data_IF_953406483745
#
_entry.id   IF_953406483745
#
_cell.length_a   1.000
_cell.length_b   1.000
_cell.length_c   1.000
_cell.angle_alpha   90.00
_cell.angle_beta   90.00
_cell.angle_gamma   90.00
#
_symmetry.space_group_name_H-M   'P 1'
#
loop_
_entity.id
_entity.type
_entity.pdbx_description
1 polymer ?
#
# COMPACT_ATOMS: atom_id res chain seq x y z
N UNK A 1 -18.64 -26.04 -15.07
CA UNK A 1 -20.24 -25.14 -14.55
C UNK A 1 -19.61 -23.81 -13.76
N UNK A 2 -19.49 -22.57 -13.93
CA UNK A 2 -19.05 -21.88 -12.77
C UNK A 2 -20.52 -22.32 -11.91
N UNK A 3 -20.00 -22.68 -10.62
CA UNK A 3 -20.26 -22.34 -9.35
C UNK A 3 -20.84 -20.89 -9.40
N UNK A 4 -22.37 -20.29 -8.69
CA UNK A 4 -22.22 -19.09 -8.44
C UNK A 4 -22.71 -19.15 -6.98
N UNK A 5 -22.47 -18.49 -5.93
CA UNK A 5 -23.48 -18.42 -4.94
C UNK A 5 -23.67 -16.55 -4.62
N UNK A 6 -24.55 -16.70 -3.83
CA UNK A 6 -25.25 -15.26 -3.73
C UNK A 6 -24.93 -15.30 -2.01
N UNK A 7 -24.12 -13.94 -1.63
CA UNK A 7 -23.47 -14.05 -0.35
C UNK A 7 -24.37 -12.45 0.04
N UNK A 8 -24.91 -12.83 1.20
CA UNK A 8 -25.38 -11.38 1.71
C UNK A 8 -24.61 -10.50 2.55
N UNK A 9 -24.18 -9.93 2.95
CA UNK A 9 -22.75 -9.16 3.30
C UNK A 9 -23.60 -7.88 4.08
N UNK A 10 -23.31 -7.29 5.44
CA UNK A 10 -24.27 -6.11 5.75
C UNK A 10 -25.34 -5.90 4.71
N UNK A 11 -26.92 -6.76 4.84
CA UNK A 11 -27.69 -7.05 3.80
C UNK A 11 -27.92 -6.31 2.49
N UNK A 12 -26.42 -6.34 1.90
CA UNK A 12 -26.56 -6.21 0.19
C UNK A 12 -26.34 -7.78 -0.30
N UNK A 13 -26.85 -8.22 -1.19
CA UNK A 13 -26.54 -9.38 -2.09
C UNK A 13 -25.40 -9.34 -2.53
N UNK A 14 -24.86 -10.06 -2.88
CA UNK A 14 -23.78 -10.35 -3.91
C UNK A 14 -23.20 -11.77 -4.93
N UNK A 15 -23.40 -11.67 -5.92
CA UNK A 15 -23.07 -12.62 -6.64
C UNK A 15 -21.70 -12.79 -6.61
N UNK A 16 -21.04 -14.05 -5.91
CA UNK A 16 -19.94 -14.52 -6.33
C UNK A 16 -19.68 -15.82 -6.63
N UNK A 17 -18.63 -16.23 -7.63
CA UNK A 17 -18.36 -16.85 -8.37
C UNK A 17 -17.29 -17.97 -8.45
N UNK A 18 -16.84 -19.19 -8.81
CA UNK A 18 -15.49 -19.76 -9.25
C UNK A 18 -14.68 -19.67 -7.89
N UNK A 19 -15.25 -19.73 -6.74
CA UNK A 19 -14.42 -19.69 -5.00
C UNK A 19 -13.54 -20.68 -5.65
N UNK A 20 -13.55 -21.54 -5.91
CA UNK A 20 -12.47 -22.78 -5.28
C UNK A 20 -11.46 -22.57 -6.82
N UNK A 21 -11.19 -21.64 -7.83
CA UNK A 21 -10.61 -20.87 -8.54
C UNK A 21 -9.18 -20.72 -7.52
N UNK A 22 -8.08 -21.51 -8.12
CA UNK A 22 -6.90 -21.05 -7.31
C UNK A 22 -6.01 -19.79 -7.97
N UNK A 23 -5.98 -18.83 -7.50
CA UNK A 23 -5.25 -17.67 -7.91
C UNK A 23 -4.06 -17.07 -7.22
N UNK A 24 -3.60 -18.45 -6.05
CA UNK A 24 -2.09 -18.45 -5.92
C UNK A 24 -1.64 -19.88 -6.10
N UNK A 25 -1.07 -20.44 -7.79
CA UNK A 25 -1.05 -21.73 -7.83
C UNK A 25 0.14 -22.70 -6.80
N UNK A 26 0.93 -21.34 -6.30
CA UNK A 26 2.33 -22.44 -5.41
C UNK A 26 1.76 -22.27 -3.94
N UNK A 27 0.56 -21.70 -3.96
CA UNK A 27 0.38 -21.71 -2.35
C UNK A 27 -1.12 -22.49 -2.18
N UNK A 28 -1.25 -22.70 -3.60
CA UNK A 28 -3.21 -23.55 -3.54
C UNK A 28 -4.08 -22.94 -2.94
N UNK A 29 -4.22 -21.78 -2.79
CA UNK A 29 -4.47 -20.33 -2.39
C UNK A 29 -5.66 -20.23 -3.64
N UNK A 30 -7.23 -19.96 -2.97
CA UNK A 30 -8.21 -19.76 -3.87
C UNK A 30 -8.74 -18.64 -3.92
N UNK A 31 -9.56 -18.22 -4.74
CA UNK A 31 -10.31 -17.24 -4.93
C UNK A 31 -11.29 -16.55 -3.61
N UNK A 32 -11.90 -17.62 -2.88
CA UNK A 32 -12.88 -18.09 -1.72
C UNK A 32 -12.14 -17.74 -0.54
N UNK A 33 -10.58 -18.08 -0.24
CA UNK A 33 -9.59 -17.65 0.40
C UNK A 33 -9.29 -16.11 0.69
N UNK A 34 -9.08 -15.41 -0.83
CA UNK A 34 -8.90 -14.27 -0.66
C UNK A 34 -10.19 -13.48 -0.23
N UNK A 35 -11.65 -13.63 -0.77
CA UNK A 35 -12.93 -13.18 -0.28
C UNK A 35 -12.51 -13.31 1.10
N UNK A 36 -12.35 -14.51 1.93
CA UNK A 36 -12.33 -14.54 3.39
C UNK A 36 -11.61 -13.87 4.53
N UNK A 37 -10.14 -13.65 4.02
CA UNK A 37 -8.70 -12.57 4.27
C UNK A 37 -9.30 -11.55 4.69
N UNK A 38 -9.82 -11.35 3.19
CA UNK A 38 -10.55 -9.57 3.18
C UNK A 38 -11.72 -9.18 4.12
N UNK A 39 -12.74 -10.25 3.84
CA UNK A 39 -13.80 -10.02 4.83
C UNK A 39 -13.24 -9.93 6.67
N UNK A 40 -12.22 -10.91 6.95
CA UNK A 40 -11.66 -11.07 8.02
C UNK A 40 -10.57 -9.93 8.83
N UNK A 41 -10.11 -9.01 7.49
CA UNK A 41 -9.13 -8.18 8.18
C UNK A 41 -9.36 -6.84 7.61
N UNK A 42 -10.91 -6.79 6.97
CA UNK A 42 -11.89 -5.39 6.85
C UNK A 42 -11.87 -4.54 8.03
N UNK A 43 -12.35 -4.85 9.26
CA UNK A 43 -12.19 -3.85 10.58
C UNK A 43 -11.01 -2.86 10.43
N UNK A 44 -10.12 -3.71 10.18
CA UNK A 44 -8.73 -2.77 10.74
C UNK A 44 -8.26 -2.32 8.77
N UNK A 45 -8.49 -2.75 7.64
CA UNK A 45 -8.43 -2.36 6.78
C UNK A 45 -9.32 -1.13 5.86
N UNK A 46 -10.48 -1.25 6.39
CA UNK A 46 -11.47 -0.70 6.07
C UNK A 46 -11.29 1.30 6.42
N UNK A 47 -10.79 1.48 7.57
CA UNK A 47 -10.25 2.81 7.86
C UNK A 47 -9.30 3.49 6.89
N UNK A 48 -8.58 2.30 6.07
CA UNK A 48 -7.14 3.40 5.33
C UNK A 48 -7.96 3.32 3.81
N UNK A 49 -8.70 2.14 3.53
CA UNK A 49 -9.93 2.40 2.31
C UNK A 49 -10.45 3.63 2.13
N UNK A 50 -11.04 4.09 3.40
CA UNK A 50 -12.77 5.07 3.36
C UNK A 50 -11.96 6.58 2.58
N UNK A 51 -12.99 6.62 1.98
CA UNK A 51 -13.00 8.31 1.27
C UNK A 51 -11.44 8.00 0.26
N UNK A 52 -10.62 6.79 -0.28
CA UNK A 52 -9.76 7.15 -0.90
C UNK A 52 -10.30 6.62 -2.45
N UNK A 53 -9.48 7.14 -3.40
CA UNK A 53 -9.54 6.80 -4.55
C UNK A 53 -9.06 5.53 -5.16
N UNK A 54 -9.48 4.21 -5.19
CA UNK A 54 -8.88 2.85 -5.45
C UNK A 54 -8.97 2.52 -6.51
N UNK A 55 -7.33 2.35 -6.88
CA UNK A 55 -6.59 1.79 -8.28
C UNK A 55 -6.87 -0.01 -7.80
N UNK A 56 -7.61 -0.50 -8.55
CA UNK A 56 -7.61 -1.85 -8.62
C UNK A 56 -6.57 -2.76 -9.04
N UNK A 57 -5.80 -3.65 -9.05
CA UNK A 57 -5.30 -4.15 -9.72
C UNK A 57 -5.34 -5.81 -9.79
N UNK A 58 -5.83 -6.10 -10.86
CA UNK A 58 -7.01 -7.43 -10.99
C UNK A 58 -6.19 -8.33 -11.63
N UNK A 59 -6.63 -9.73 -11.14
CA UNK A 59 -5.91 -11.01 -11.82
C UNK A 59 -6.92 -12.07 -11.80
N UNK A 60 -7.36 -11.75 -12.55
CA UNK A 60 -9.27 -13.03 -13.20
C UNK A 60 -8.47 -14.16 -13.03
N UNK A 61 -7.53 -14.35 -13.67
CA UNK A 61 -6.57 -15.76 -14.15
C UNK A 61 -5.90 -15.84 -13.08
N UNK A 62 -5.46 -15.28 -11.77
CA UNK A 62 -3.87 -15.41 -10.74
C UNK A 62 -2.87 -15.09 -11.07
N UNK A 63 -1.96 -14.77 -9.84
CA UNK A 63 -0.74 -14.25 -10.12
C UNK A 63 0.40 -14.88 -11.11
N UNK A 64 0.41 -16.08 -11.75
CA UNK A 64 1.23 -16.10 -12.69
C UNK A 64 0.95 -15.51 -14.13
N UNK A 65 -0.46 -15.33 -14.10
CA UNK A 65 -1.51 -15.02 -15.62
C UNK A 65 -1.20 -12.93 -15.65
N UNK A 66 -2.03 -12.64 -16.78
CA UNK A 66 -1.82 -11.29 -16.99
C UNK A 66 -2.99 -10.99 -15.62
N UNK A 67 -2.15 -8.97 -15.82
CA UNK A 67 -3.24 -8.73 -14.97
C UNK A 67 -3.27 -7.28 -15.32
N UNK A 68 -4.13 -6.49 -14.92
CA UNK A 68 -4.47 -5.03 -15.06
C UNK A 68 -4.76 -4.24 -14.45
N UNK A 69 -4.33 -3.05 -14.23
CA UNK A 69 -4.98 -1.91 -13.40
C UNK A 69 -6.07 -1.41 -14.08
N UNK A 70 -7.20 -0.90 -13.04
CA UNK A 70 -8.73 -1.03 -13.18
C UNK A 70 -8.75 0.66 -12.43
N UNK A 71 -8.33 1.82 -12.58
CA UNK A 71 -8.62 3.14 -12.31
C UNK A 71 -9.99 3.53 -12.25
N UNK A 72 -10.89 3.20 -13.69
CA UNK A 72 -12.07 3.60 -14.04
C UNK A 72 -13.13 2.60 -13.19
N UNK A 73 -13.74 3.02 -12.00
CA UNK A 73 -14.97 1.74 -11.90
C UNK A 73 -15.78 1.19 -12.77
N UNK A 74 -15.99 0.08 -13.05
CA UNK A 74 -16.85 -0.71 -14.04
C UNK A 74 -17.90 0.03 -13.91
N UNK A 75 -18.46 0.34 -15.05
CA UNK A 75 -19.65 0.62 -15.42
C UNK A 75 -21.16 -0.09 -14.74
N UNK A 76 -20.51 -1.67 -15.10
CA UNK A 76 -21.82 -2.51 -14.44
C UNK A 76 -20.96 -2.79 -12.74
N UNK A 77 -20.98 -1.77 -12.27
CA UNK A 77 -20.92 -1.97 -10.89
C UNK A 77 -22.07 -2.03 -9.81
N UNK A 78 -22.56 -2.60 -9.17
CA UNK A 78 -23.59 -2.40 -8.01
C UNK A 78 -23.85 -0.97 -7.85
N UNK A 79 -25.68 -0.43 -7.77
CA UNK A 79 -25.46 0.74 -7.91
C UNK A 79 -24.92 1.36 -6.21
N UNK A 80 -24.92 0.34 -4.98
CA UNK A 80 -24.35 0.89 -4.01
C UNK A 80 -22.61 1.28 -3.51
N UNK A 81 -21.97 0.47 -4.65
CA UNK A 81 -20.64 0.79 -5.43
C UNK A 81 -20.54 2.28 -5.15
N UNK A 82 -19.68 3.16 -3.98
CA UNK A 82 -19.75 4.43 -4.76
C UNK A 82 -18.61 4.77 -5.43
N UNK A 83 -18.32 6.44 -5.92
CA UNK A 83 -16.97 6.25 -6.89
C UNK A 83 -16.56 7.99 -6.10
N UNK A 84 -15.09 8.11 -6.76
CA UNK A 84 -15.06 9.86 -6.76
C UNK A 84 -14.27 10.00 -8.23
N UNK A 85 -14.93 11.46 -8.13
CA UNK A 85 -14.64 12.02 -9.63
C UNK A 85 -13.00 12.03 -9.37
N UNK A 86 -12.11 12.18 -10.50
CA UNK A 86 -10.85 12.44 -10.79
C UNK A 86 -10.26 12.84 -11.91
N UNK A 87 -10.36 13.90 -11.45
CA UNK A 87 -9.37 14.80 -13.36
C UNK A 87 -8.41 13.79 -13.80
N UNK A 88 -8.50 13.37 -15.01
CA UNK A 88 -7.40 12.22 -15.37
C UNK A 88 -7.02 13.63 -16.77
N UNK A 89 -5.23 13.61 -16.32
CA UNK A 89 -5.31 14.77 -17.96
C UNK A 89 -4.68 13.95 -18.74
N UNK A 90 -3.85 12.70 -18.27
CA UNK A 90 -3.81 11.88 -19.48
C UNK A 90 -4.53 11.07 -20.37
N UNK A 91 -5.95 10.73 -19.95
CA UNK A 91 -7.07 10.76 -20.48
C UNK A 91 -7.78 12.30 -20.89
N UNK A 92 -8.11 13.30 -20.79
CA UNK A 92 -8.29 14.30 -20.39
C UNK A 92 -10.00 13.99 -20.29
N UNK A 93 -10.32 13.50 -19.04
CA UNK A 93 -11.72 13.59 -18.81
C UNK A 93 -11.67 13.14 -17.35
N UNK A 94 -13.24 13.11 -16.69
CA UNK A 94 -12.82 13.05 -15.80
C UNK A 94 -13.01 11.50 -15.17
N UNK A 95 -12.49 10.79 -14.30
CA UNK A 95 -12.24 9.29 -14.09
C UNK A 95 -13.13 8.76 -12.92
N UNK A 96 -13.97 7.60 -13.10
CA UNK A 96 -14.43 7.66 -11.67
C UNK A 96 -14.06 6.32 -11.03
N UNK A 97 -13.22 6.87 -9.80
CA UNK A 97 -12.42 5.81 -8.96
C UNK A 97 -13.26 4.77 -8.04
N UNK A 98 -12.96 4.00 -7.66
CA UNK A 98 -13.78 2.66 -7.06
C UNK A 98 -14.07 3.29 -5.36
N UNK A 99 -14.72 3.36 -4.39
CA UNK A 99 -14.77 3.74 -3.12
C UNK A 99 -14.72 2.78 -2.29
N UNK A 100 -13.89 1.99 -1.41
CA UNK A 100 -14.01 0.66 -0.61
C UNK A 100 -14.34 1.30 0.68
N UNK A 101 -16.11 1.69 0.51
CA UNK A 101 -16.28 2.39 1.81
C UNK A 101 -16.54 1.37 2.85
N UNK A 102 -17.22 0.62 2.75
CA UNK A 102 -17.75 -0.99 3.73
C UNK A 102 -17.10 -2.41 3.15
N UNK A 103 -17.98 -3.16 4.04
CA UNK A 103 -17.43 -4.47 3.47
C UNK A 103 -18.03 -5.33 2.13
N UNK A 104 -19.38 -5.00 2.18
CA UNK A 104 -20.03 -4.77 1.08
C UNK A 104 -18.76 -4.42 -0.24
N UNK A 105 -18.46 -3.65 -0.69
CA UNK A 105 -17.70 -3.33 -1.66
C UNK A 105 -16.34 -4.03 -1.65
N UNK A 106 -15.59 -4.03 -0.48
CA UNK A 106 -14.65 -5.04 -0.60
C UNK A 106 -14.50 -6.07 -1.21
N UNK A 107 -15.72 -6.68 -0.34
CA UNK A 107 -15.76 -8.09 -1.00
C UNK A 107 -16.25 -8.39 -2.34
N UNK A 108 -16.83 -7.24 -2.69
CA UNK A 108 -17.35 -6.78 -4.52
C UNK A 108 -16.27 -6.99 -5.47
N UNK A 109 -14.93 -6.17 -4.69
CA UNK A 109 -13.61 -5.87 -5.53
C UNK A 109 -13.05 -7.38 -5.40
N UNK A 110 -13.11 -7.89 -4.40
CA UNK A 110 -12.11 -9.49 -3.71
C UNK A 110 -12.98 -10.38 -5.03
N UNK A 111 -14.07 -10.17 -5.13
CA UNK A 111 -14.66 -11.66 -6.10
C UNK A 111 -14.30 -10.64 -7.55
N UNK A 112 -14.16 -10.18 -8.09
CA UNK A 112 -13.56 -9.27 -9.04
C UNK A 112 -11.80 -9.67 -9.14
N UNK A 113 -11.62 -10.85 -8.90
CA UNK A 113 -10.33 -10.83 -8.38
C UNK A 113 -9.29 -9.63 -8.53
N UNK A 114 -9.43 -8.62 -7.75
CA UNK A 114 -8.86 -7.42 -6.85
C UNK A 114 -8.07 -7.68 -6.19
N UNK A 115 -6.75 -8.00 -6.19
CA UNK A 115 -5.46 -8.53 -5.09
C UNK A 115 -4.63 -8.02 -4.08
N UNK A 116 -4.80 -6.60 -5.42
CA UNK A 116 -3.76 -5.26 -4.80
C UNK A 116 -4.76 -4.39 -4.71
N UNK A 117 -4.98 -4.01 -3.21
CA UNK A 117 -5.65 -2.26 -3.45
C UNK A 117 -4.43 -1.35 -3.37
N UNK A 118 -5.03 -0.35 -4.63
CA UNK A 118 -3.38 0.80 -4.78
C UNK A 118 -4.50 1.82 -4.28
N UNK A 119 -4.18 2.57 -3.23
CA UNK A 119 -4.86 4.31 -2.64
C UNK A 119 -4.05 5.37 -3.07
N UNK A 120 -5.02 6.07 -3.70
CA UNK A 120 -3.58 7.37 -3.74
C UNK A 120 -3.47 8.13 -2.09
N UNK A 121 -3.00 8.78 -1.98
CA UNK A 121 -2.48 9.23 -0.81
C UNK A 121 -3.54 10.26 -0.40
N UNK A 122 -4.02 11.00 -0.92
CA UNK A 122 -5.09 12.45 -0.75
C UNK A 122 -6.50 11.12 -0.68
N UNK A 123 -7.39 11.86 0.17
CA UNK A 123 -9.16 11.71 0.29
C UNK A 123 -9.85 12.17 -0.92
N UNK A 124 -11.00 11.66 -1.29
CA UNK A 124 -11.83 12.22 -2.46
C UNK A 124 -12.38 13.87 -2.53
N UNK A 125 -12.26 13.83 -0.83
CA UNK A 125 -12.54 15.32 -0.20
C UNK A 125 -11.83 16.55 -1.10
N UNK A 126 -10.73 16.61 -1.13
CA UNK A 126 -9.80 17.30 -1.27
C UNK A 126 -8.43 16.08 -2.22
N UNK A 127 -8.52 15.62 -3.63
CA UNK A 127 -7.68 14.94 -3.82
C UNK A 127 -6.16 15.56 -4.39
N UNK A 128 -5.47 17.00 -3.97
CA UNK A 128 -4.47 17.77 -4.26
C UNK A 128 -3.84 17.37 -3.01
N UNK A 129 -4.72 17.16 -2.20
CA UNK A 129 -4.02 17.20 -0.27
C UNK A 129 -3.64 15.81 -0.13
N UNK A 130 -2.31 15.45 -0.12
CA UNK A 130 -2.09 14.12 0.58
C UNK A 130 -2.38 14.61 2.36
N UNK A 131 -3.20 13.46 2.51
CA UNK A 131 -3.09 12.82 4.25
C UNK A 131 -2.16 12.56 4.62
N UNK A 132 -0.58 12.14 4.08
CA UNK A 132 0.08 11.13 4.33
C UNK A 132 1.28 11.46 3.10
N UNK A 133 2.83 11.83 3.99
CA UNK A 133 3.84 11.86 3.20
C UNK A 133 4.57 10.46 2.98
N UNK A 134 5.05 9.70 2.20
CA UNK A 134 5.24 8.28 1.95
C UNK A 134 7.15 8.32 1.39
N UNK A 135 7.84 7.14 2.14
CA UNK A 135 9.21 6.70 1.18
C UNK A 135 8.73 5.13 1.15
N UNK A 136 8.75 4.74 -0.55
CA UNK A 136 8.99 3.45 -0.51
C UNK A 136 10.05 3.15 -0.89
N UNK A 137 10.79 2.22 -0.27
CA UNK A 137 12.53 1.65 0.09
C UNK A 137 12.51 0.57 -0.87
N UNK A 138 12.54 0.61 -2.08
CA UNK A 138 12.98 -0.56 -3.51
C UNK A 138 14.46 -0.97 -3.44
N UNK A 139 14.33 -1.97 -3.30
CA UNK A 139 15.85 -3.09 -2.73
C UNK A 139 16.18 -3.66 -4.39
N UNK A 140 17.44 -2.99 -4.76
CA UNK A 140 17.82 -3.78 -6.44
C UNK A 140 18.69 -4.63 -5.58
N UNK A 141 18.65 -6.01 -6.10
CA UNK A 141 19.69 -6.95 -6.33
C UNK A 141 21.10 -7.02 -6.21
N UNK A 142 21.89 -7.52 -5.45
CA UNK A 142 21.43 -8.38 -4.06
C UNK A 142 20.83 -7.64 -2.72
N UNK A 143 20.72 -6.35 -2.88
CA UNK A 143 20.21 -5.73 -1.51
C UNK A 143 18.80 -6.54 -1.72
N UNK A 144 17.99 -6.38 -0.60
CA UNK A 144 16.88 -6.94 0.11
C UNK A 144 16.45 -5.80 0.93
N UNK A 145 15.10 -6.01 2.03
CA UNK A 145 14.04 -5.70 3.20
C UNK A 145 15.19 -5.18 3.96
N UNK A 146 16.09 -6.28 4.01
CA UNK A 146 17.23 -5.81 5.50
C UNK A 146 18.27 -4.69 4.92
N UNK A 147 18.54 -4.31 3.81
CA UNK A 147 18.94 -3.08 3.56
C UNK A 147 17.96 -2.36 3.43
N UNK A 148 16.78 -2.47 3.25
CA UNK A 148 15.55 -1.08 3.03
C UNK A 148 15.91 -0.97 4.79
N UNK A 149 15.59 -1.55 5.63
CA UNK A 149 15.40 -1.68 7.52
C UNK A 149 16.75 -0.45 7.63
N UNK A 150 18.06 -0.75 6.79
CA UNK A 150 19.11 0.42 7.67
C UNK A 150 18.11 1.47 7.06
N UNK A 151 17.78 1.75 5.53
CA UNK A 151 17.94 3.31 5.23
C UNK A 151 16.81 3.48 6.18
N UNK A 152 15.63 3.06 6.74
CA UNK A 152 14.40 2.96 6.88
C UNK A 152 14.85 3.73 8.69
N UNK A 153 15.62 3.45 8.84
CA UNK A 153 16.17 3.83 10.45
C UNK A 153 16.77 5.33 10.41
N UNK A 154 17.54 5.36 9.07
CA UNK A 154 17.99 7.00 9.32
C UNK A 154 17.13 7.50 8.59
N UNK A 155 15.94 7.00 7.91
CA UNK A 155 14.77 8.20 7.70
C UNK A 155 13.98 8.42 8.86
N UNK A 156 14.07 7.09 9.38
CA UNK A 156 13.12 7.68 10.93
C UNK A 156 13.82 8.39 11.52
N UNK A 157 15.19 8.92 11.64
CA UNK A 157 15.79 9.79 12.96
C UNK A 157 16.15 10.96 12.08
N UNK A 158 16.22 11.06 10.79
CA UNK A 158 16.10 12.16 10.42
C UNK A 158 14.36 12.86 10.03
N UNK A 159 13.75 12.22 9.91
CA UNK A 159 12.20 12.94 10.61
C UNK A 159 11.99 12.99 12.10
N UNK A 160 12.95 12.19 12.76
CA UNK A 160 12.67 12.52 14.22
C UNK A 160 13.20 14.19 14.42
N UNK A 161 14.46 14.46 13.99
CA UNK A 161 15.22 15.79 14.24
C UNK A 161 14.61 16.73 13.32
N UNK A 162 13.47 16.48 12.97
CA UNK A 162 11.88 17.59 11.79
C UNK A 162 10.94 17.45 13.25
N UNK A 163 11.07 16.65 14.27
CA UNK A 163 10.04 16.30 15.20
C UNK A 163 8.93 15.86 13.97
N UNK A 164 8.74 15.10 13.17
CA UNK A 164 7.93 14.16 12.08
C UNK A 164 7.98 12.77 12.84
N UNK A 165 6.87 12.44 13.12
CA UNK A 165 6.45 10.74 13.44
C UNK A 165 6.07 10.14 12.41
N UNK A 166 6.97 9.28 12.48
CA UNK A 166 7.06 7.98 11.22
C UNK A 166 6.41 6.78 11.18
N UNK A 167 5.72 5.89 10.58
CA UNK A 167 5.27 4.56 10.70
C UNK A 167 5.41 3.79 9.18
N UNK A 168 5.80 2.37 9.55
CA UNK A 168 7.03 1.53 8.88
C UNK A 168 5.82 0.39 8.51
N UNK A 169 5.67 0.03 7.56
CA UNK A 169 5.06 -1.31 6.82
C UNK A 169 5.73 -1.75 5.74
N UNK A 170 5.73 -3.42 5.77
CA UNK A 170 6.18 -3.82 4.96
C UNK A 170 5.25 -3.72 3.37
N UNK A 171 6.34 -3.57 1.87
CA UNK A 171 5.53 -3.49 0.84
C UNK A 171 4.50 -5.18 0.84
N UNK A 172 5.34 -6.16 1.56
CA UNK A 172 4.30 -7.45 1.48
C UNK A 172 5.40 -8.06 -0.34
N UNK A 173 6.10 -7.28 -0.73
CA UNK A 173 7.19 -7.75 -2.01
C UNK A 173 8.51 -8.03 -0.91
N UNK A 174 9.16 -6.77 -2.03
CA UNK A 174 10.66 -6.76 -1.38
C UNK A 174 11.06 -5.91 -0.69
N UNK A 175 10.36 -4.34 -0.61
CA UNK A 175 10.76 -3.32 -0.14
C UNK A 175 10.23 -3.15 1.45
N UNK A 176 10.50 -1.64 1.80
CA UNK A 176 9.98 -1.21 3.21
C UNK A 176 9.07 -0.21 2.94
N UNK A 177 8.21 0.63 3.05
CA UNK A 177 7.47 1.73 3.43
C UNK A 177 7.86 2.51 4.57
N UNK A 178 8.21 3.82 4.25
CA UNK A 178 7.75 4.65 5.84
C UNK A 178 6.70 5.87 5.26
N UNK A 179 5.91 5.89 6.04
CA UNK A 179 4.52 7.17 6.21
C UNK A 179 4.81 8.15 7.54
N UNK A 180 4.47 9.24 6.89
CA UNK A 180 4.53 10.49 8.02
C UNK A 180 3.33 11.18 7.65
N UNK A 181 2.14 10.30 8.68
CA UNK A 181 0.70 11.14 8.46
C UNK A 181 1.09 12.60 8.83
N UNK A 182 0.19 13.71 7.57
CA UNK A 182 -0.05 14.67 7.97
C UNK A 182 -1.44 15.30 8.31
N UNK A 183 -2.38 14.77 7.15
CA UNK A 183 -3.40 14.86 7.92
C UNK A 183 -4.23 16.52 7.99
N UNK A 184 -3.48 17.44 7.60
CA UNK A 184 -3.62 18.72 7.36
C UNK A 184 -3.78 19.32 6.21
N UNK A 185 -3.38 20.47 5.85
CA UNK A 185 -3.69 21.41 4.28
C UNK A 185 -2.29 20.80 3.47
N UNK A 186 -1.70 20.36 3.74
CA UNK A 186 -0.20 19.80 3.18
C UNK A 186 -0.40 19.64 1.09
N UNK A 187 0.08 20.36 0.55
CA UNK A 187 0.19 19.73 -0.95
C UNK A 187 1.03 19.04 -1.67
N UNK A 188 0.71 18.18 -2.63
CA UNK A 188 1.50 16.98 -2.69
C UNK A 188 3.41 18.03 -3.38
N UNK A 189 3.17 18.98 -3.83
CA UNK A 189 4.41 19.69 -3.44
C UNK A 189 5.18 19.63 -2.34
N UNK A 190 4.93 20.07 -1.84
CA UNK A 190 5.25 19.96 -0.36
C UNK A 190 5.43 19.06 0.22
N UNK A 191 5.23 18.04 0.35
CA UNK A 191 5.66 16.53 0.36
C UNK A 191 6.56 16.10 -0.69
N UNK A 192 6.71 16.34 -1.79
CA UNK A 192 7.25 15.86 -3.02
C UNK A 192 9.16 16.62 -2.49
N UNK A 193 8.81 18.13 -2.47
CA UNK A 193 10.50 18.98 -2.16
C UNK A 193 10.95 18.27 -0.83
N UNK A 194 10.49 18.04 -0.15
CA UNK A 194 10.55 17.57 1.49
C UNK A 194 11.31 16.13 1.41
N UNK A 195 10.38 15.11 0.48
CA UNK A 195 11.04 13.79 0.34
C UNK A 195 12.22 13.61 -0.52
N UNK A 196 12.36 14.49 -1.32
CA UNK A 196 13.49 14.27 -2.65
C UNK A 196 14.69 14.77 -1.61
N UNK A 197 14.59 15.97 -0.76
CA UNK A 197 15.87 16.45 -0.60
C UNK A 197 15.99 15.07 0.63
N UNK A 198 15.29 14.45 1.56
CA UNK A 198 15.58 13.96 2.37
C UNK A 198 16.10 12.74 1.57
N UNK A 199 15.51 12.33 0.53
CA UNK A 199 16.18 10.74 -0.47
C UNK A 199 17.45 11.69 -1.23
N UNK A 200 17.84 13.06 -1.68
CA UNK A 200 19.08 12.98 -1.69
C UNK A 200 20.23 13.07 -0.58
N UNK A 201 19.73 13.74 0.35
CA UNK A 201 20.81 13.84 1.51
C UNK A 201 20.90 12.37 2.15
N UNK A 202 20.46 11.25 2.40
CA UNK A 202 21.03 10.23 2.43
C UNK A 202 21.59 9.40 1.15
N UNK A 203 21.50 9.90 0.42
CA UNK A 203 22.39 9.37 -1.21
C UNK A 203 23.52 10.07 -1.31
N UNK A 204 23.83 11.17 -0.47
CA UNK A 204 25.06 12.06 -0.15
C UNK A 204 26.01 11.25 0.90
N UNK A 205 25.06 11.31 1.89
CA UNK A 205 25.87 10.66 2.83
C UNK A 205 26.23 9.04 2.94
N UNK A 206 25.08 8.20 2.08
CA UNK A 206 25.75 6.78 2.11
C UNK A 206 25.48 6.27 0.42
N UNK A 207 26.44 6.92 -0.46
CA UNK A 207 26.24 6.83 -1.54
C UNK A 207 26.31 5.12 -2.12
N UNK A 208 27.33 4.50 -1.28
CA UNK A 208 27.07 3.20 -1.79
C UNK A 208 25.81 2.41 -1.36
N UNK A 209 24.88 2.77 -0.66
CA UNK A 209 24.43 1.82 -0.17
C UNK A 209 22.81 2.36 -1.18
N UNK A 210 22.31 4.28 -1.00
CA UNK A 210 21.22 4.24 -0.77
C UNK A 210 21.19 5.34 -2.45
N UNK A 211 20.21 5.12 -2.84
CA UNK A 211 20.07 5.94 -4.65
C UNK A 211 18.55 6.84 -4.60
N UNK A 212 18.28 7.77 -4.87
CA UNK A 212 17.33 8.68 -5.24
C UNK A 212 16.94 8.87 -6.48
N UNK A 213 17.59 8.23 -7.94
CA UNK A 213 17.43 8.18 -8.57
C UNK A 213 16.71 7.12 -9.33
N UNK A 214 15.81 7.72 -10.25
CA UNK A 214 14.59 6.72 -10.91
C UNK A 214 14.82 5.41 -11.73
N UNK A 215 16.24 5.24 -12.16
CA UNK A 215 17.41 4.87 -13.19
C UNK A 215 17.29 3.65 -13.02
N UNK A 216 16.59 1.91 -13.05
CA UNK A 216 17.02 1.01 -12.72
C UNK A 216 17.88 0.39 -12.50
N UNK A 217 18.96 0.94 -13.75
CA UNK A 217 20.82 0.28 -13.68
C UNK A 217 21.34 0.92 -12.45
N UNK A 218 20.77 2.00 -11.99
CA UNK A 218 21.80 2.40 -10.78
C UNK A 218 21.26 1.80 -9.43
N UNK A 219 20.18 1.31 -9.35
CA UNK A 219 19.70 0.35 -8.33
C UNK A 219 20.58 -0.75 -8.02
N UNK A 220 21.46 -1.22 -8.78
CA UNK A 220 22.04 -2.87 -8.32
C UNK A 220 23.18 -3.17 -6.94
N UNK A 221 22.04 -3.53 -5.79
CA UNK A 221 22.70 -3.40 -4.71
C UNK A 221 22.60 -2.24 -3.42
N UNK A 222 22.04 -1.50 -4.02
CA UNK A 222 21.33 -0.20 -3.47
C UNK A 222 19.64 0.08 -3.21
N UNK A 223 19.44 0.61 -2.33
CA UNK A 223 17.96 1.27 -1.86
C UNK A 223 17.39 2.25 -2.89
N UNK A 224 17.01 1.69 -3.62
CA UNK A 224 16.42 3.32 -4.60
C UNK A 224 15.19 3.93 -3.09
N UNK A 225 15.35 4.68 -3.12
CA UNK A 225 14.37 5.74 -2.15
C UNK A 225 13.27 6.44 -2.47
N UNK A 226 12.33 5.72 -3.23
CA UNK A 226 11.00 6.49 -4.15
C UNK A 226 10.48 7.32 -3.94
N UNK A 227 10.98 8.87 -3.59
CA UNK A 227 10.18 10.09 -3.18
C UNK A 227 9.27 10.38 -4.06
N UNK A 228 9.53 9.84 -5.22
CA UNK A 228 8.58 9.95 -6.06
C UNK A 228 6.79 9.53 -6.61
N UNK A 229 6.90 8.51 -5.70
CA UNK A 229 5.70 8.28 -4.80
C UNK A 229 4.62 9.42 -4.22
N UNK A 230 5.31 10.85 -4.08
CA UNK A 230 4.21 11.46 -3.35
C UNK A 230 3.77 12.30 -4.35
N UNK A 231 2.73 12.04 -5.35
CA UNK A 231 2.49 12.60 -6.44
C UNK A 231 0.99 12.14 -6.78
N UNK A 232 -0.01 12.94 -6.95
CA UNK A 232 -1.30 13.19 -7.02
C UNK A 232 -1.96 12.19 -8.20
N UNK A 233 -1.00 11.79 -8.98
CA UNK A 233 -1.60 10.78 -9.88
C UNK A 233 -1.20 9.20 -9.93
N UNK A 234 -0.47 8.65 -9.03
CA UNK A 234 0.48 7.61 -8.20
C UNK A 234 -0.83 6.85 -7.08
N UNK A 235 -0.51 5.81 -7.17
CA UNK A 235 -1.36 5.49 -6.03
C UNK A 235 -0.49 4.16 -5.71
N UNK A 236 -0.08 3.94 -4.56
CA UNK A 236 0.21 3.25 -3.47
C UNK A 236 -0.58 1.92 -2.90
N UNK A 237 0.40 0.86 -2.59
CA UNK A 237 0.12 -0.26 -2.03
C UNK A 237 -0.86 -0.36 -0.54
N UNK A 238 -1.97 -0.05 -0.52
CA UNK A 238 -2.58 -0.10 0.81
C UNK A 238 -2.50 -0.76 1.89
N UNK A 239 -2.10 -0.76 3.06
CA UNK A 239 -1.78 -1.38 4.20
C UNK A 239 -2.86 -2.84 4.22
N UNK A 240 -1.97 -3.84 4.69
CA UNK A 240 -3.35 -4.92 4.92
C UNK A 240 -3.67 -5.83 3.41
N UNK A 241 -3.20 -4.74 2.07
CA UNK A 241 -3.70 -5.21 0.83
C UNK A 241 -3.03 -6.24 0.69
N UNK A 242 -3.47 -7.86 0.02
CA UNK A 242 -2.63 -8.79 -0.85
C UNK A 242 -1.76 -8.26 -1.13
N UNK A 243 -0.74 -8.95 -1.56
CA UNK A 243 0.61 -8.75 -3.00
C UNK A 243 0.28 -10.03 -3.91
N UNK A 244 0.44 -9.89 -5.10
CA UNK A 244 0.53 -10.67 -6.25
C UNK A 244 1.86 -11.39 -6.40
N UNK A 245 2.17 -12.15 -5.43
CA UNK A 245 3.59 -12.32 -5.40
C UNK A 245 2.98 -14.51 -5.60
N UNK A 246 3.95 -15.11 -5.36
CA UNK A 246 4.08 -16.45 -5.39
C UNK A 246 2.95 -16.80 -4.33
N UNK A 247 3.21 -16.18 -3.23
CA UNK A 247 2.26 -16.72 -2.14
C UNK A 247 1.31 -15.23 -1.65
N UNK A 248 0.16 -15.49 -0.81
CA UNK A 248 -0.57 -14.73 0.00
C UNK A 248 0.00 -13.77 0.74
N UNK A 249 1.34 -13.10 -0.09
CA UNK A 249 2.00 -11.77 1.13
C UNK A 249 0.91 -10.70 1.38
N UNK A 250 1.01 -9.97 2.53
CA UNK A 250 0.56 -9.45 2.76
C UNK A 250 1.50 -7.30 2.93
N UNK A 251 0.74 -6.14 2.39
CA UNK A 251 1.69 -5.32 2.97
C UNK A 251 1.18 -4.93 4.51
N UNK A 252 2.10 -5.11 5.43
CA UNK A 252 1.87 -5.27 6.75
C UNK A 252 2.65 -4.02 7.87
N UNK A 253 1.52 -3.67 8.33
CA UNK A 253 2.47 -2.72 9.37
C UNK A 253 3.44 -3.68 10.66
N UNK A 254 4.45 -2.85 10.70
CA UNK A 254 5.44 -3.42 11.36
C UNK A 254 5.90 -2.19 12.76
N UNK A 255 6.85 -2.31 13.30
CA UNK A 255 6.94 -1.93 14.71
C UNK A 255 8.20 -1.41 14.13
N UNK A 256 8.83 -0.18 14.63
CA UNK A 256 10.53 0.26 14.39
C UNK A 256 11.30 -1.18 15.50
N UNK A 257 10.92 -1.72 16.18
CA UNK A 257 11.53 -2.74 17.28
C UNK A 257 11.99 -3.70 16.29
N UNK A 258 10.74 -3.71 15.28
CA UNK A 258 10.90 -5.17 14.33
C UNK A 258 11.80 -4.59 13.34
N UNK A 259 11.70 -3.86 12.39
CA UNK A 259 12.67 -3.30 11.84
C UNK A 259 14.27 -3.15 12.08
N UNK A 260 14.40 -2.80 13.41
CA UNK A 260 15.58 -3.22 13.81
C UNK A 260 16.71 -4.33 14.47
N UNK A 261 15.12 -5.49 14.74
CA UNK A 261 15.62 -6.57 14.98
C UNK A 261 15.71 -7.50 13.44
N UNK A 262 15.21 -7.31 12.69
CA UNK A 262 15.30 -8.18 11.44
C UNK A 262 16.93 -7.30 10.77
N UNK A 263 17.46 -5.95 10.77
CA UNK A 263 18.42 -5.36 10.58
C UNK A 263 19.60 -6.13 11.11
N UNK A 264 19.40 -6.09 12.41
CA UNK A 264 20.19 -7.05 13.50
C UNK A 264 20.54 -8.38 13.78
N UNK A 265 19.42 -8.97 13.23
CA UNK A 265 19.83 -10.99 12.63
C UNK A 265 19.82 -11.01 11.19
N UNK A 266 20.00 -9.96 10.09
CA UNK A 266 20.07 -9.60 8.95
C UNK A 266 19.23 -10.99 8.29
N UNK A 267 18.12 -11.00 8.42
CA UNK A 267 17.22 -11.81 8.16
C UNK A 267 15.71 -11.77 7.87
N UNK A 268 16.07 -11.38 6.44
CA UNK A 268 14.60 -11.17 5.54
C UNK A 268 13.20 -11.63 6.04
N UNK A 269 13.27 -12.87 6.11
CA UNK A 269 12.28 -13.34 6.26
C UNK A 269 11.29 -13.19 7.58
N UNK A 270 11.71 -12.57 8.73
CA UNK A 270 11.28 -12.09 9.86
C UNK A 270 10.26 -10.88 9.31
N UNK A 271 10.22 -10.19 8.27
CA UNK A 271 9.37 -9.09 7.81
C UNK A 271 8.54 -9.14 6.47
N UNK A 272 8.66 -11.18 6.42
CA UNK A 272 7.33 -11.32 5.72
C UNK A 272 6.39 -11.84 5.81
N UNK A 273 5.25 -11.48 5.81
CA UNK A 273 4.19 -12.00 6.18
C UNK A 273 3.04 -12.55 5.19
N UNK A 274 2.85 -13.92 5.66
CA UNK A 274 1.23 -14.02 4.73
C UNK A 274 -0.01 -13.59 5.31
N UNK A 275 -1.07 -13.96 4.37
CA UNK A 275 -2.56 -13.36 4.79
C UNK A 275 -3.04 -13.99 6.26
N UNK A 276 -2.47 -15.15 6.59
CA UNK A 276 -2.76 -16.08 7.74
C UNK A 276 -1.88 -15.54 9.61
N UNK A 277 -1.06 -15.04 8.81
CA UNK A 277 0.00 -14.54 9.78
C UNK A 277 -0.52 -13.01 10.50
N UNK A 278 -0.68 -12.57 9.58
CA UNK A 278 -1.25 -11.18 9.25
C UNK A 278 -2.66 -11.31 10.08
N UNK A 279 -3.66 -12.16 9.85
CA UNK A 279 -5.02 -11.83 10.33
C UNK A 279 -4.28 -12.50 12.38
N UNK A 280 -3.41 -13.50 12.09
CA UNK A 280 -2.82 -13.50 13.92
C UNK A 280 -2.41 -12.54 14.21
N UNK A 281 -1.63 -11.23 13.89
CA UNK A 281 -0.79 -10.38 14.22
C UNK A 281 -2.20 -9.13 14.14
N UNK A 282 -2.95 -8.71 13.82
CA UNK A 282 -4.21 -8.16 13.99
C UNK A 282 -5.22 -8.20 15.42
N UNK A 283 -5.12 -9.63 15.10
CA UNK A 283 -5.97 -9.99 16.48
C UNK A 283 -5.28 -10.15 17.80
N UNK A 284 -4.26 -9.98 17.88
CA UNK A 284 -2.77 -9.95 19.12
C UNK A 284 -2.97 -8.58 19.01
N UNK A 285 -2.34 -7.82 18.05
CA UNK A 285 -1.54 -6.33 18.32
C UNK A 285 -2.55 -5.25 18.00
N UNK A 286 -3.85 -5.91 17.05
CA UNK A 286 -4.97 -4.37 16.44
C UNK A 286 -4.44 -4.00 15.57
N UNK A 287 -4.24 -2.54 15.40
CA UNK A 287 -4.43 -2.11 13.87
C UNK A 287 -3.03 -0.82 14.42
N UNK A 288 -1.92 -1.15 14.11
CA UNK A 288 -0.27 -0.64 14.42
C UNK A 288 -0.07 0.60 13.74
N UNK A 289 -1.02 0.71 12.26
CA UNK A 289 -0.84 1.53 11.55
C UNK A 289 -2.19 2.63 11.77
N UNK A 290 -3.05 2.66 12.12
CA UNK A 290 -4.41 3.20 12.74
C UNK A 290 -3.58 4.72 13.06
N UNK A 291 -2.59 4.83 13.74
CA UNK A 291 -2.35 6.50 13.42
C UNK A 291 -2.47 7.20 12.56
N UNK A 292 -1.70 6.63 11.54
CA UNK A 292 -1.59 7.14 9.73
C UNK A 292 -2.80 7.54 9.59
N UNK A 293 -4.12 8.03 9.52
CA UNK A 293 -5.61 8.22 9.67
C UNK A 293 -5.58 9.49 10.59
N UNK A 294 -5.15 9.22 11.86
CA UNK A 294 -5.84 10.46 12.60
C UNK A 294 -4.43 11.71 13.16
N UNK A 295 -3.51 11.01 12.89
CA UNK A 295 -2.28 11.86 13.45
C UNK A 295 -1.89 13.14 12.62
N UNK A 296 -2.53 14.55 13.42
CA UNK A 296 -1.96 15.42 12.04
C UNK A 296 -0.55 15.76 12.83
N UNK A 297 0.16 16.52 11.70
CA UNK A 297 1.45 17.16 11.90
C UNK A 297 1.79 18.38 10.58
N UNK A 298 2.36 19.00 10.76
CA UNK A 298 2.79 19.23 9.82
C UNK A 298 3.96 19.51 9.14
N UNK A 299 4.14 19.68 8.36
CA UNK A 299 5.72 19.91 7.39
C UNK A 299 6.88 20.70 7.87
N UNK A 300 7.64 20.74 7.88
CA UNK A 300 8.27 22.17 8.20
C UNK A 300 8.23 22.82 7.05
N UNK A 301 8.87 24.32 7.53
CA UNK A 301 8.95 25.45 6.44
C UNK A 301 9.92 25.30 5.64
N UNK A 302 11.21 25.30 6.32
CA UNK A 302 12.21 25.05 6.20
C UNK A 302 13.16 23.80 6.78
N UNK A 303 13.98 23.61 6.60
CA UNK A 303 14.46 22.20 7.08
C UNK A 303 16.27 22.47 6.30
N UNK A 304 16.78 22.36 7.68
CA UNK A 304 18.70 22.03 7.23
C UNK A 304 18.87 20.85 7.07
N UNK A 305 19.74 19.83 6.21
CA UNK A 305 20.19 18.48 5.92
C UNK A 305 21.80 18.76 5.74
#
# INVERSE_FOLDING_TARGET
MSNKAELVVEGKKLAVSNLNKVLYPKAGFTKGQVIDYYIRIAPVLLPHLRDRPLTMKRYPNGVEAEFFYEKNCPSHRPKWVKTAKVWSEGNNRIMHYCLAQDLPTLVWAANLADLELHTSLAKKKDVARPTVMVFDLDPGAPADIVQCCEVGLWLRNLLGEMKLKSFAKTSGSKGLQVYVPLNTSATFDETKDLSRALAQHLEREHPGLVTSNMSTALRKGKIFVDWSQNDEHKTTVCVYSLRAKEEPTVSTPVSWDEVENCLKKKKADLLKFRCDRTLERVQKMGDLFHPVEDFKQKLPKKWNL
#
